data_IF_215890115167
#
_entry.id   IF_215890115167
#
_cell.length_a   1.000
_cell.length_b   1.000
_cell.length_c   1.000
_cell.angle_alpha   90.00
_cell.angle_beta   90.00
_cell.angle_gamma   90.00
#
_symmetry.space_group_name_H-M   'P 1'
#
loop_
_entity.id
_entity.type
_entity.pdbx_description
1 polymer ?
#
# COMPACT_ATOMS: atom_id res chain seq x y z
N UNK A 1 -10.13 12.60 14.82
CA UNK A 1 -8.76 13.73 14.01
C UNK A 1 -8.06 12.69 13.55
N UNK A 2 -8.26 12.47 12.35
CA UNK A 2 -7.12 11.67 11.12
C UNK A 2 -6.42 12.94 10.59
N UNK A 3 -5.91 13.22 11.84
CA UNK A 3 -4.54 14.14 11.92
C UNK A 3 -3.35 13.71 10.83
N UNK A 4 -3.16 12.21 10.61
CA UNK A 4 -1.87 11.61 10.50
C UNK A 4 -1.87 11.17 8.87
N UNK A 5 -2.70 12.37 7.91
CA UNK A 5 -2.42 12.24 6.32
C UNK A 5 -0.87 13.29 6.24
N UNK A 6 -0.31 13.32 5.94
CA UNK A 6 0.73 14.09 5.88
C UNK A 6 0.84 15.33 4.86
N UNK A 7 -0.32 14.89 3.83
CA UNK A 7 -0.26 15.19 2.87
C UNK A 7 -1.38 16.46 2.28
N UNK A 8 -1.57 17.58 1.17
CA UNK A 8 -2.60 18.12 1.04
C UNK A 8 -3.46 17.76 -0.04
N UNK A 9 -4.54 17.98 0.17
CA UNK A 9 -5.72 17.79 -0.69
C UNK A 9 -4.82 17.95 -2.20
N UNK A 10 -5.12 16.80 -2.73
CA UNK A 10 -4.77 16.48 -4.45
C UNK A 10 -4.34 15.11 -4.46
N UNK A 11 -3.69 14.33 -5.90
CA UNK A 11 -3.98 13.12 -6.22
C UNK A 11 -2.01 12.79 -6.31
N UNK A 12 -1.20 12.34 -5.39
CA UNK A 12 -0.16 11.91 -6.03
C UNK A 12 0.35 10.37 -6.39
N UNK A 13 1.09 10.33 -7.07
CA UNK A 13 2.05 9.47 -8.34
C UNK A 13 2.52 8.45 -6.80
N UNK A 14 2.72 7.11 -7.09
CA UNK A 14 3.48 6.22 -6.61
C UNK A 14 4.81 5.60 -6.90
N UNK A 15 5.37 6.05 -6.82
CA UNK A 15 6.91 5.26 -7.33
C UNK A 15 6.59 3.62 -7.30
N UNK A 16 6.10 3.03 -5.92
CA UNK A 16 6.72 2.03 -5.09
C UNK A 16 5.71 1.48 -4.66
N UNK A 17 4.50 0.49 -4.90
CA UNK A 17 4.06 0.19 -3.52
C UNK A 17 4.21 -0.93 -3.19
N UNK A 18 4.28 -1.76 -2.11
CA UNK A 18 4.39 -3.21 -2.34
C UNK A 18 3.76 -3.98 -0.65
N UNK A 19 2.96 -4.39 -1.17
CA UNK A 19 2.26 -5.55 -0.05
C UNK A 19 3.60 -6.32 0.79
N UNK A 20 3.72 -6.06 2.10
CA UNK A 20 4.67 -7.05 2.75
C UNK A 20 4.18 -7.73 3.69
N UNK A 21 4.51 -9.04 4.11
CA UNK A 21 4.20 -9.95 4.99
C UNK A 21 5.51 -9.92 5.93
N UNK A 22 5.22 -10.32 7.27
CA UNK A 22 6.08 -10.63 8.17
C UNK A 22 7.22 -11.75 8.10
N UNK A 23 7.21 -12.44 7.30
CA UNK A 23 8.41 -13.36 6.53
C UNK A 23 8.77 -12.56 5.55
N UNK A 24 8.85 -11.25 5.08
CA UNK A 24 9.23 -10.67 4.20
C UNK A 24 9.26 -11.10 2.64
N UNK A 25 7.58 -11.78 2.66
CA UNK A 25 6.95 -12.03 1.26
C UNK A 25 6.07 -11.07 1.03
N UNK A 26 6.65 -10.85 -0.49
CA UNK A 26 5.71 -9.79 -0.85
C UNK A 26 4.83 -9.24 -2.51
N UNK A 27 4.15 -8.48 -2.94
CA UNK A 27 3.72 -8.13 -3.68
C UNK A 27 3.17 -7.08 -3.92
N UNK A 28 4.13 -6.80 -5.24
CA UNK A 28 3.78 -5.32 -5.73
C UNK A 28 2.56 -4.95 -6.62
N UNK A 29 2.10 -3.82 -6.36
CA UNK A 29 1.14 -2.72 -6.95
C UNK A 29 1.94 -2.05 -8.24
N UNK A 30 0.96 -2.28 -9.09
CA UNK A 30 1.55 -1.80 -10.27
C UNK A 30 0.16 -0.50 -10.61
N UNK A 31 0.92 0.64 -11.31
CA UNK A 31 -0.17 1.78 -11.12
C UNK A 31 -0.54 2.18 -10.17
N UNK A 32 0.18 2.04 -8.87
CA UNK A 32 -0.40 2.70 -7.59
C UNK A 32 -0.52 4.22 -7.13
N UNK A 33 -1.31 4.87 -7.26
CA UNK A 33 -1.59 6.51 -6.38
C UNK A 33 -2.57 6.71 -5.16
N UNK A 34 -1.92 7.72 -5.00
CA UNK A 34 -2.63 7.71 -3.59
C UNK A 34 -3.96 9.59 -3.78
N UNK A 35 -4.97 9.85 -3.46
CA UNK A 35 -5.96 10.51 -3.44
C UNK A 35 -6.18 11.01 -2.05
N UNK A 36 -6.04 12.26 -1.56
CA UNK A 36 -6.19 13.24 -0.41
C UNK A 36 -7.38 14.10 -0.90
N UNK A 37 -8.17 13.55 -0.26
CA UNK A 37 -9.51 14.35 -0.48
C UNK A 37 -10.23 14.73 1.37
N UNK A 38 -10.96 16.02 1.29
CA UNK A 38 -11.84 16.78 1.85
C UNK A 38 -12.71 15.98 2.33
N UNK A 39 -13.83 15.93 4.00
CA UNK A 39 -14.91 15.57 3.75
C UNK A 39 -15.41 17.04 3.75
N UNK A 40 -16.96 17.15 4.24
CA UNK A 40 -18.19 18.11 4.79
C UNK A 40 -17.72 18.51 5.97
N UNK A 41 -16.96 18.15 6.90
CA UNK A 41 -16.34 18.53 7.71
C UNK A 41 -14.80 19.39 7.82
N UNK A 42 -14.29 18.89 6.68
CA UNK A 42 -12.88 19.69 6.26
C UNK A 42 -11.67 18.44 6.99
N UNK A 43 -12.60 17.29 7.00
CA UNK A 43 -11.22 16.48 7.67
C UNK A 43 -10.79 15.77 6.44
N UNK A 44 -8.88 15.64 6.50
CA UNK A 44 -8.44 14.92 5.51
C UNK A 44 -9.13 13.45 5.44
N UNK A 45 -9.36 12.46 4.08
CA UNK A 45 -9.23 11.55 3.62
C UNK A 45 -8.59 11.17 2.83
N UNK A 46 -7.98 9.51 3.21
CA UNK A 46 -6.90 9.47 2.30
C UNK A 46 -7.28 7.86 1.07
N UNK A 47 -7.15 7.81 0.49
CA UNK A 47 -7.84 6.33 -0.71
C UNK A 47 -6.65 6.11 -1.58
N UNK A 48 -5.99 5.47 -1.26
CA UNK A 48 -5.34 4.82 -2.13
C UNK A 48 -5.46 3.46 -3.44
N UNK A 49 -5.43 3.49 -5.05
CA UNK A 49 -5.58 2.38 -5.47
C UNK A 49 -4.49 2.02 -6.04
N UNK A 50 -4.41 0.95 -6.88
CA UNK A 50 -3.33 0.64 -7.40
C UNK A 50 -4.02 -1.06 -8.47
N UNK A 51 -3.16 -1.48 -9.60
CA UNK A 51 -3.83 -2.47 -9.69
C UNK A 51 -2.60 -4.10 -9.39
N UNK A 52 -3.42 -5.00 -8.64
CA UNK A 52 -2.29 -6.15 -8.23
C UNK A 52 -3.52 -7.50 -8.56
N UNK A 53 -2.63 -8.48 -8.71
CA UNK A 53 -3.61 -10.01 -8.78
C UNK A 53 -4.25 -10.38 -7.92
N UNK A 54 -5.04 -10.51 -7.40
CA UNK A 54 -5.56 -10.66 -6.02
C UNK A 54 -5.48 -12.01 -5.50
N UNK A 55 -5.06 -13.14 -6.57
CA UNK A 55 -4.80 -14.23 -5.92
C UNK A 55 -3.66 -14.26 -5.51
N UNK A 56 -2.18 -13.29 -5.80
CA UNK A 56 -1.04 -13.33 -4.98
C UNK A 56 -1.50 -12.74 -3.72
N UNK A 57 -2.34 -11.94 -3.43
CA UNK A 57 -2.74 -10.84 -2.31
C UNK A 57 -3.41 -11.92 -1.24
N UNK A 58 -4.17 -12.82 -1.42
CA UNK A 58 -4.53 -13.89 -0.67
C UNK A 58 -3.61 -15.17 -0.89
N UNK A 59 -2.37 -15.43 -1.39
CA UNK A 59 -1.67 -16.00 -0.80
C UNK A 59 -0.57 -15.24 -0.06
N UNK A 60 -0.30 -14.23 0.19
CA UNK A 60 0.16 -13.47 1.33
C UNK A 60 -0.84 -13.59 2.56
N UNK A 61 -2.17 -13.44 2.73
CA UNK A 61 -2.87 -14.10 3.34
C UNK A 61 -2.86 -15.54 4.44
N UNK A 62 -2.64 -16.31 3.49
CA UNK A 62 -3.02 -17.69 3.99
C UNK A 62 -1.95 -17.70 4.41
N UNK A 63 -0.70 -17.12 4.81
CA UNK A 63 0.68 -17.59 5.09
C UNK A 63 0.64 -16.55 6.83
N UNK A 64 0.11 -15.25 6.63
CA UNK A 64 0.20 -14.29 7.98
C UNK A 64 -1.19 -13.23 7.54
N UNK A 65 -1.61 -13.06 8.69
CA UNK A 65 -2.82 -12.34 8.70
C UNK A 65 -2.47 -10.53 8.45
N UNK A 66 -1.27 -10.39 8.84
CA UNK A 66 -0.68 -9.23 9.48
C UNK A 66 0.42 -8.51 8.13
N UNK A 67 -0.29 -8.46 7.34
CA UNK A 67 0.30 -7.63 6.30
C UNK A 67 0.23 -5.81 6.22
N UNK A 68 1.48 -5.30 5.90
CA UNK A 68 1.35 -3.78 6.00
C UNK A 68 2.06 -3.85 4.15
N UNK A 69 1.95 -2.34 4.36
CA UNK A 69 1.98 -1.87 3.04
C UNK A 69 3.37 -0.60 2.97
N UNK A 70 4.42 -0.68 1.90
CA UNK A 70 5.26 -0.41 1.58
C UNK A 70 5.20 0.88 0.89
N UNK A 71 5.18 2.37 0.94
CA UNK A 71 4.89 3.33 0.17
C UNK A 71 6.30 4.06 -0.59
N UNK A 72 6.50 4.17 -1.63
CA UNK A 72 7.36 5.27 -2.01
C UNK A 72 6.79 6.42 -2.96
N UNK A 73 6.75 7.57 -2.72
CA UNK A 73 6.50 8.61 -2.98
C UNK A 73 7.34 9.50 -3.57
N UNK A 74 8.86 9.23 -3.65
CA UNK A 74 9.99 9.90 -4.41
C UNK A 74 10.32 10.31 -3.11
N UNK A 75 12.19 10.75 -3.54
CA UNK A 75 13.13 11.53 -2.63
C UNK A 75 13.00 10.48 -1.40
N UNK A 76 12.88 12.20 -0.05
CA UNK A 76 12.89 11.38 0.99
C UNK A 76 11.40 10.98 1.45
N UNK A 77 10.27 10.94 0.61
CA UNK A 77 8.79 10.08 1.29
C UNK A 77 8.66 8.80 0.97
N UNK A 78 9.18 7.99 2.06
CA UNK A 78 8.78 6.53 2.11
C UNK A 78 7.91 6.55 3.51
N UNK A 79 7.10 5.54 3.36
CA UNK A 79 5.79 5.62 4.11
C UNK A 79 6.06 3.98 4.45
N UNK A 80 5.60 3.53 5.87
CA UNK A 80 4.64 1.72 5.82
C UNK A 80 3.27 2.41 6.52
N UNK A 81 2.49 2.04 5.95
CA UNK A 81 1.14 1.44 6.19
C UNK A 81 1.40 0.37 7.00
N UNK A 82 0.72 0.30 8.14
CA UNK A 82 0.63 -0.79 9.15
C UNK A 82 -0.60 -1.32 9.35
N UNK A 83 -0.72 -2.76 8.74
CA UNK A 83 -2.28 -3.38 8.53
C UNK A 83 -3.60 -2.35 7.58
N UNK A 84 -3.21 -2.32 6.32
CA UNK A 84 -3.83 -1.56 5.44
C UNK A 84 -5.35 -1.97 5.17
N UNK A 85 -6.93 -1.01 5.39
CA UNK A 85 -7.96 -1.63 4.71
C UNK A 85 -7.54 -2.31 3.29
N UNK A 86 -7.57 -3.25 2.74
CA UNK A 86 -7.52 -3.50 1.11
C UNK A 86 -8.96 -4.39 1.08
N UNK A 87 -9.20 -3.48 -0.48
CA UNK A 87 -10.75 -3.46 -0.79
C UNK A 87 -10.92 -4.02 -2.59
N UNK A 88 -10.43 -5.24 -2.65
CA UNK A 88 -10.35 -5.64 -4.05
C UNK A 88 -11.69 -6.08 -4.44
N UNK A 89 -12.40 -5.64 -6.15
CA UNK A 89 -12.94 -6.16 -6.67
C UNK A 89 -13.34 -7.66 -6.52
N UNK A 90 -14.10 -8.07 -7.21
CA UNK A 90 -14.56 -9.56 -6.98
C UNK A 90 -14.54 -10.73 -8.07
N UNK A 91 -13.08 -9.94 -8.59
CA UNK A 91 -12.59 -11.12 -9.55
C UNK A 91 -11.08 -11.56 -9.44
N UNK A 92 -11.32 -12.96 -9.37
CA UNK A 92 -9.95 -14.16 -8.45
C UNK A 92 -9.70 -15.07 -9.75
N UNK A 93 -9.49 -14.22 -10.65
CA UNK A 93 -8.52 -15.16 -11.39
C UNK A 93 -7.24 -15.34 -11.92
N UNK A 94 -6.38 -16.02 -12.06
CA UNK A 94 -5.20 -16.01 -11.43
C UNK A 94 -4.60 -15.02 -11.97
N UNK A 95 -4.81 -15.02 -13.29
CA UNK A 95 -4.15 -13.96 -14.47
C UNK A 95 -4.71 -12.76 -14.62
N UNK A 96 -5.56 -12.33 -13.76
CA UNK A 96 -6.51 -11.07 -13.78
C UNK A 96 -6.18 -10.20 -12.76
N UNK A 97 -5.16 -8.80 -13.46
CA UNK A 97 -4.91 -8.26 -12.34
C UNK A 97 -6.55 -7.41 -12.47
N UNK A 98 -6.94 -6.84 -10.78
CA UNK A 98 -7.84 -6.22 -10.35
C UNK A 98 -7.10 -4.51 -9.84
N UNK A 99 -8.07 -3.69 -10.06
CA UNK A 99 -8.34 -2.20 -9.29
C UNK A 99 -8.30 -3.00 -7.66
N UNK A 100 -7.38 -2.26 -6.47
CA UNK A 100 -7.42 -2.68 -5.27
C UNK A 100 -7.51 -1.34 -4.86
N UNK A 101 -8.07 -1.05 -3.61
CA UNK A 101 -7.97 0.13 -2.93
C UNK A 101 -7.11 -0.14 -1.37
N UNK A 102 -6.59 0.89 -1.28
CA UNK A 102 -6.19 0.95 0.45
C UNK A 102 -6.19 1.94 0.97
N UNK A 103 -6.89 1.90 2.67
CA UNK A 103 -6.78 2.61 3.65
C UNK A 103 -6.13 2.81 4.33
N UNK A 104 -5.45 3.63 5.19
CA UNK A 104 -4.77 3.75 6.40
C UNK A 104 -5.37 3.50 7.85
N UNK A 105 -5.19 2.38 8.28
CA UNK A 105 -5.75 2.08 9.32
C UNK A 105 -4.62 2.44 10.95
N UNK A 106 -4.20 2.73 10.58
CA UNK A 106 -3.46 3.45 11.80
C UNK A 106 -2.38 4.92 10.95
N UNK A 107 -1.68 5.68 12.20
CA UNK A 107 -1.09 6.44 11.38
C UNK A 107 0.34 6.29 10.80
N UNK A 108 0.40 6.98 9.58
CA UNK A 108 1.57 6.79 8.74
C UNK A 108 2.82 6.68 9.44
N UNK A 109 3.89 5.79 9.45
CA UNK A 109 5.26 5.56 9.98
C UNK A 109 5.65 5.67 8.38
N UNK A 110 6.82 6.95 8.90
CA UNK A 110 7.80 7.44 8.19
C UNK A 110 9.23 6.46 8.27
N UNK A 111 9.32 6.33 6.82
CA UNK A 111 10.60 5.13 7.00
C UNK A 111 12.26 6.27 6.57
N UNK A 112 13.13 5.82 6.79
CA UNK A 112 13.98 6.42 5.64
C UNK A 112 14.42 5.74 4.17
N UNK A 113 14.79 6.51 3.76
CA UNK A 113 15.55 5.86 2.60
C UNK A 113 15.81 4.69 2.49
N UNK A 114 17.51 4.98 3.39
CA UNK A 114 18.04 3.95 3.73
C UNK A 114 17.44 2.67 4.07
N UNK A 115 16.43 2.90 4.76
CA UNK A 115 16.06 1.59 5.93
C UNK A 115 14.52 1.12 4.63
N UNK A 116 14.22 2.06 3.77
CA UNK A 116 13.15 1.58 2.89
C UNK A 116 14.08 0.77 1.65
N UNK A 117 15.25 1.05 1.28
CA UNK A 117 15.77 0.35 0.29
C UNK A 117 16.21 -0.80 1.39
N UNK A 118 17.37 -1.15 1.87
CA UNK A 118 17.39 -2.75 2.94
C UNK A 118 16.17 -2.65 3.10
N UNK A 119 14.79 -3.01 3.83
CA UNK A 119 14.11 -3.67 3.37
C UNK A 119 13.58 -4.16 1.91
N UNK A 120 13.55 -3.13 1.18
CA UNK A 120 13.50 -4.06 -0.09
C UNK A 120 13.81 -4.63 -0.73
N UNK A 121 15.23 -4.43 -0.51
CA UNK A 121 16.11 -5.50 -0.76
C UNK A 121 15.82 -7.27 -0.47
N UNK A 122 15.50 -7.15 1.16
CA UNK A 122 15.42 -8.78 1.69
C UNK A 122 13.83 -9.00 0.85
N UNK A 123 12.90 -7.94 0.27
CA UNK A 123 11.46 -8.84 0.21
C UNK A 123 11.90 -10.12 -1.33
N UNK A 124 10.97 -10.86 -0.58
CA UNK A 124 10.93 -12.07 -1.99
C UNK A 124 9.73 -11.94 -2.44
N UNK A 125 9.89 -11.69 -3.51
CA UNK A 125 8.38 -11.42 -4.61
C UNK A 125 7.97 -12.63 -4.66
N UNK A 126 6.81 -12.65 -4.99
CA UNK A 126 5.89 -13.73 -5.33
C UNK A 126 5.40 -13.69 -6.08
N UNK A 127 5.81 -14.40 -7.62
CA UNK A 127 5.35 -13.50 -9.11
C UNK A 127 4.62 -15.11 -10.02
N UNK A 128 3.86 -16.06 -9.31
CA UNK A 128 3.09 -17.30 -9.80
C UNK A 128 1.80 -16.59 -10.38
#
# INVERSE_FOLDING_TARGET
>A
MNQWIPFEKGEYIVVQALLVSPDASAVAFEKAMIEISLDGEGQKHLKGTGMLRPFLMVSLYEEEDDIDLLLDLGGKFKYRLRKPDLRAGKVFAPDTSAVVQFYPSAPWEPVSEAEFGELVNHLNFIEN
#
